data_IF_458665662297
#
_entry.id   IF_458665662297
#
_cell.length_a   1.000
_cell.length_b   1.000
_cell.length_c   1.000
_cell.angle_alpha   90.00
_cell.angle_beta   90.00
_cell.angle_gamma   90.00
#
_symmetry.space_group_name_H-M   'P 1'
#
loop_
_entity.id
_entity.type
_entity.pdbx_description
1 polymer ?
#
# COMPACT_ATOMS: atom_id res chain seq x y z
N UNK A 1 -30.93 21.48 -38.72
CA UNK A 1 -29.91 21.23 -37.54
C UNK A 1 -30.40 19.83 -36.87
N UNK A 2 -30.20 18.66 -38.11
CA UNK A 2 -30.22 17.74 -37.44
C UNK A 2 -28.90 16.29 -37.26
N UNK A 3 -29.76 15.55 -36.94
CA UNK A 3 -28.86 13.97 -36.14
C UNK A 3 -27.06 14.37 -36.27
N UNK A 4 -26.67 14.80 -36.77
CA UNK A 4 -25.13 14.46 -36.67
C UNK A 4 -24.40 15.03 -36.00
N UNK A 5 -25.51 16.64 -35.16
CA UNK A 5 -24.51 17.34 -34.11
C UNK A 5 -24.91 16.50 -32.73
N UNK A 6 -25.60 15.68 -32.47
CA UNK A 6 -26.07 14.62 -31.53
C UNK A 6 -24.91 13.46 -31.87
N UNK A 7 -24.83 13.14 -33.28
CA UNK A 7 -23.92 12.02 -33.18
C UNK A 7 -21.97 12.25 -33.02
N UNK A 8 -21.70 13.48 -32.80
CA UNK A 8 -20.35 14.14 -32.96
C UNK A 8 -20.88 14.36 -31.58
N UNK A 9 -21.60 14.74 -30.58
CA UNK A 9 -21.56 14.99 -29.33
C UNK A 9 -21.52 13.74 -28.64
N UNK A 10 -22.57 12.68 -28.84
CA UNK A 10 -22.54 11.15 -28.73
C UNK A 10 -21.05 10.52 -28.44
N UNK A 11 -20.38 10.89 -29.88
CA UNK A 11 -19.25 10.20 -30.08
C UNK A 11 -17.81 10.80 -28.96
N UNK A 12 -18.13 12.10 -28.75
CA UNK A 12 -17.46 12.88 -27.63
C UNK A 12 -17.50 12.25 -26.42
N UNK A 13 -18.55 11.86 -25.80
CA UNK A 13 -19.24 11.55 -24.59
C UNK A 13 -18.44 10.55 -24.35
N UNK A 14 -18.82 9.07 -25.48
CA UNK A 14 -17.86 7.90 -25.46
C UNK A 14 -16.63 7.86 -25.42
N UNK A 15 -15.84 8.62 -25.95
CA UNK A 15 -14.61 9.05 -25.85
C UNK A 15 -13.77 9.67 -24.68
N UNK A 16 -14.85 10.93 -23.69
CA UNK A 16 -14.60 11.38 -22.54
C UNK A 16 -14.80 9.91 -21.31
N UNK A 17 -15.87 9.22 -21.70
CA UNK A 17 -16.60 7.94 -20.82
C UNK A 17 -15.28 7.00 -20.87
N UNK A 18 -14.86 6.58 -22.39
CA UNK A 18 -13.56 5.52 -22.69
C UNK A 18 -12.43 6.15 -22.30
N UNK A 19 -11.67 7.28 -22.27
CA UNK A 19 -10.50 7.65 -21.33
C UNK A 19 -10.90 7.96 -19.81
N UNK A 20 -11.89 8.49 -19.44
CA UNK A 20 -12.19 8.39 -17.98
C UNK A 20 -11.62 6.71 -16.79
N UNK A 21 -12.89 5.89 -17.82
CA UNK A 21 -12.76 4.28 -17.16
C UNK A 21 -11.43 4.11 -17.64
N UNK A 22 -10.66 4.24 -18.18
CA UNK A 22 -9.54 4.01 -18.76
C UNK A 22 -8.02 4.11 -17.59
N UNK A 23 -8.04 5.59 -17.15
CA UNK A 23 -7.48 6.59 -16.31
C UNK A 23 -7.98 5.82 -15.07
N UNK A 24 -9.12 5.75 -14.53
CA UNK A 24 -9.45 4.98 -13.37
C UNK A 24 -9.56 3.81 -12.59
N UNK A 25 -9.12 2.42 -13.97
CA UNK A 25 -8.65 1.36 -13.64
C UNK A 25 -7.16 1.39 -13.50
N UNK A 26 -6.41 1.94 -14.21
CA UNK A 26 -5.07 2.54 -14.15
C UNK A 26 -4.53 2.54 -13.00
N UNK A 27 -5.00 3.66 -11.82
CA UNK A 27 -4.79 4.37 -11.17
C UNK A 27 -5.15 3.40 -9.66
N UNK A 28 -6.14 2.78 -9.67
CA UNK A 28 -6.98 1.75 -8.86
C UNK A 28 -6.15 0.05 -8.18
N UNK A 29 -5.34 0.09 -7.85
CA UNK A 29 -4.45 -1.32 -8.10
C UNK A 29 -3.88 -1.05 -6.38
N UNK A 30 -4.02 -2.45 -5.66
CA UNK A 30 -3.17 -3.13 -4.44
C UNK A 30 -1.54 -2.38 -4.96
N UNK A 31 -1.27 -1.75 -4.43
CA UNK A 31 0.70 -1.34 -4.26
C UNK A 31 0.88 -2.13 -3.03
N UNK A 32 2.08 -2.56 -2.98
CA UNK A 32 3.33 -3.10 -1.86
C UNK A 32 4.71 -2.30 -2.22
N UNK A 33 5.45 -1.62 -2.21
CA UNK A 33 6.52 -1.33 -2.00
C UNK A 33 7.62 -1.27 -0.62
N UNK A 34 8.76 -1.27 -0.77
CA UNK A 34 9.71 -1.32 0.31
C UNK A 34 10.93 -0.37 0.03
N UNK A 35 11.31 0.49 0.63
CA UNK A 35 12.56 1.68 0.70
C UNK A 35 13.50 1.48 1.81
N UNK A 36 14.47 1.32 1.13
CA UNK A 36 15.53 1.95 2.47
C UNK A 36 16.13 3.24 2.57
N UNK A 37 15.84 3.72 3.56
CA UNK A 37 15.98 5.16 4.08
C UNK A 37 17.75 4.95 4.50
N UNK A 38 18.42 3.98 4.50
CA UNK A 38 20.03 4.12 5.24
C UNK A 38 19.94 4.25 6.67
N UNK A 39 20.75 4.89 6.93
CA UNK A 39 21.12 5.54 8.47
C UNK A 39 22.06 4.13 9.46
N UNK A 40 22.32 5.01 10.19
CA UNK A 40 23.36 3.92 11.35
C UNK A 40 22.36 3.13 12.27
N UNK A 41 22.71 1.59 12.59
CA UNK A 41 22.48 0.84 13.25
C UNK A 41 21.91 1.75 15.06
N UNK A 42 20.87 1.16 15.68
CA UNK A 42 20.75 1.49 17.37
C UNK A 42 22.06 1.12 17.64
N UNK A 43 22.11 1.09 19.03
CA UNK A 43 23.32 0.87 19.84
C UNK A 43 23.52 -0.82 19.85
N UNK A 44 22.17 -1.27 19.73
CA UNK A 44 22.04 -2.71 20.04
C UNK A 44 22.35 -3.64 18.56
N UNK A 45 22.70 -3.11 17.55
CA UNK A 45 22.75 -3.68 16.62
C UNK A 45 21.43 -3.46 15.50
N UNK A 46 20.21 -3.36 15.81
CA UNK A 46 18.92 -2.89 15.01
C UNK A 46 18.91 -1.75 13.98
N UNK A 47 17.95 -2.28 13.23
CA UNK A 47 17.47 -0.90 12.47
C UNK A 47 16.06 -1.18 13.05
N UNK A 48 15.54 0.48 12.55
CA UNK A 48 13.74 0.53 12.42
C UNK A 48 13.33 0.14 11.30
N UNK A 49 12.30 -0.64 11.23
CA UNK A 49 11.64 -1.29 9.78
C UNK A 49 10.09 -0.15 10.44
N UNK A 50 9.62 0.23 9.74
CA UNK A 50 8.47 0.97 9.24
C UNK A 50 7.79 0.69 8.42
N UNK A 51 6.48 -0.01 9.49
CA UNK A 51 5.17 -0.47 8.16
C UNK A 51 4.18 0.46 7.82
N UNK A 52 3.63 0.62 7.09
CA UNK A 52 2.94 2.01 7.00
C UNK A 52 1.40 1.12 6.32
N UNK A 53 0.52 1.15 6.37
CA UNK A 53 -0.69 0.53 5.34
C UNK A 53 -1.94 2.15 5.29
N UNK A 54 -1.64 1.85 4.34
CA UNK A 54 -3.06 3.37 3.48
C UNK A 54 -4.25 2.05 2.51
N UNK A 55 -5.20 2.79 2.87
CA UNK A 55 -6.59 1.62 2.12
C UNK A 55 -6.82 3.21 0.75
N UNK A 56 -6.61 2.80 0.41
CA UNK A 56 -7.51 3.97 -1.18
C UNK A 56 -8.80 3.05 -1.42
N UNK A 57 -9.78 4.06 -0.86
CA UNK A 57 -11.37 4.23 -1.08
C UNK A 57 -11.60 5.21 -2.46
N UNK A 58 -11.13 5.15 -3.57
CA UNK A 58 -11.10 5.74 -4.69
C UNK A 58 -11.68 7.13 -4.56
N UNK A 59 -11.65 7.56 -5.84
CA UNK A 59 -12.15 8.86 -5.67
C UNK A 59 -13.47 9.48 -5.00
N UNK A 60 -14.53 8.75 -4.97
CA UNK A 60 -15.83 9.15 -4.32
C UNK A 60 -15.48 8.54 -2.76
N UNK A 61 -14.43 8.10 -2.35
CA UNK A 61 -14.40 7.44 -1.30
C UNK A 61 -13.09 8.27 -0.27
N UNK A 62 -13.05 9.64 -0.93
CA UNK A 62 -12.27 10.32 -0.14
C UNK A 62 -10.59 10.34 -0.33
N UNK A 63 -9.91 8.99 -0.89
CA UNK A 63 -8.53 9.07 -1.40
C UNK A 63 -8.24 7.90 -0.69
N UNK A 64 -6.55 7.90 -0.48
CA UNK A 64 -6.08 6.90 0.45
C UNK A 64 -5.82 7.19 1.92
N UNK A 65 -6.23 6.54 2.87
CA UNK A 65 -6.30 6.77 4.40
C UNK A 65 -5.62 5.83 4.75
N UNK A 66 -5.05 6.42 5.44
CA UNK A 66 -4.62 5.62 6.62
C UNK A 66 -5.39 4.62 7.55
N UNK A 67 -5.15 3.38 8.16
CA UNK A 67 -4.98 2.14 8.29
C UNK A 67 -4.81 2.00 9.79
N UNK A 68 -5.59 2.35 11.05
CA UNK A 68 -5.35 1.95 12.02
C UNK A 68 -5.56 0.94 12.81
N UNK A 69 -5.09 0.46 13.69
CA UNK A 69 -5.14 -0.81 14.68
C UNK A 69 -5.66 -2.20 13.81
N UNK A 70 -4.57 -2.05 12.31
CA UNK A 70 -4.66 -3.19 11.41
C UNK A 70 -3.53 -4.16 11.97
N UNK A 71 -3.27 -4.91 12.22
CA UNK A 71 -2.38 -6.22 13.00
C UNK A 71 -1.21 -6.83 11.56
N UNK A 72 -0.28 -6.54 12.09
CA UNK A 72 1.07 -6.91 11.19
C UNK A 72 1.94 -8.08 11.85
N UNK A 73 2.06 -9.25 11.24
CA UNK A 73 2.76 -10.53 11.53
C UNK A 73 4.34 -9.78 11.10
N UNK A 74 5.62 -10.25 12.06
CA UNK A 74 6.57 -10.11 11.03
C UNK A 74 6.83 -11.82 11.43
N UNK A 75 7.42 -12.40 10.40
CA UNK A 75 8.11 -13.21 10.54
C UNK A 75 9.61 -13.00 10.04
N UNK A 76 10.71 -14.12 10.65
CA UNK A 76 12.46 -14.54 10.49
C UNK A 76 12.43 -15.60 10.09
N UNK A 77 13.15 -16.22 8.81
CA UNK A 77 13.24 -17.22 8.36
C UNK A 77 12.18 -18.61 8.46
N UNK A 78 11.16 -18.44 7.67
CA UNK A 78 9.84 -18.65 8.09
C UNK A 78 8.89 -18.59 9.54
N UNK A 79 9.49 -18.55 10.72
CA UNK A 79 9.04 -18.25 11.97
C UNK A 79 8.37 -17.02 12.41
N UNK A 80 7.73 -17.63 13.19
CA UNK A 80 6.95 -16.33 13.65
C UNK A 80 7.72 -15.73 14.41
N UNK A 81 8.00 -14.28 14.76
CA UNK A 81 9.48 -13.38 15.24
C UNK A 81 8.20 -13.00 16.52
N UNK A 82 7.21 -11.54 15.74
CA UNK A 82 6.80 -10.12 16.76
C UNK A 82 5.49 -10.35 15.90
N UNK A 83 4.73 -9.44 16.57
CA UNK A 83 3.14 -8.70 15.62
C UNK A 83 3.43 -7.25 16.72
N UNK A 84 2.36 -6.54 16.03
CA UNK A 84 2.06 -5.00 16.12
C UNK A 84 1.10 -4.44 15.17
N UNK A 85 0.31 -3.92 16.48
CA UNK A 85 -0.76 -2.68 15.77
C UNK A 85 -0.18 -1.59 14.92
N UNK A 86 -0.84 -1.21 13.59
CA UNK A 86 -0.77 0.50 13.44
C UNK A 86 -1.38 1.02 14.04
N UNK A 87 -0.72 2.48 14.80
CA UNK A 87 -1.58 3.51 15.05
C UNK A 87 -2.64 4.07 13.93
N UNK A 88 -2.98 5.28 14.90
CA UNK A 88 -3.58 6.11 13.88
C UNK A 88 -3.74 6.55 12.70
N UNK A 89 -2.31 6.99 12.44
CA UNK A 89 -1.62 7.68 11.08
C UNK A 89 -1.54 5.96 10.09
N UNK A 90 -1.90 4.87 10.30
CA UNK A 90 -1.39 3.85 10.03
C UNK A 90 -0.48 3.02 9.90
N UNK A 91 0.71 3.64 10.99
CA UNK A 91 2.09 3.25 11.15
C UNK A 91 2.76 2.26 12.28
N UNK A 92 2.78 0.98 11.50
CA UNK A 92 3.73 0.33 13.15
C UNK A 92 4.72 0.22 12.74
N UNK A 93 5.52 0.17 13.31
CA UNK A 93 7.21 0.20 14.08
C UNK A 93 7.38 -1.32 14.29
N UNK A 94 9.16 -1.75 14.21
CA UNK A 94 9.86 -3.20 14.59
C UNK A 94 11.28 -2.99 14.50
N UNK A 95 11.81 -3.04 15.64
CA UNK A 95 13.20 -3.01 15.89
C UNK A 95 14.00 -4.42 15.33
N UNK A 96 14.68 -4.35 15.04
CA UNK A 96 15.09 -5.46 14.13
C UNK A 96 16.93 -5.49 13.70
N UNK A 97 17.34 -7.03 13.64
CA UNK A 97 18.85 -6.99 13.20
C UNK A 97 18.68 -7.09 11.57
N UNK A 98 20.30 -6.88 10.91
CA UNK A 98 19.96 -6.94 9.48
C UNK A 98 19.30 -8.43 8.99
N UNK A 99 19.11 -8.29 7.90
CA UNK A 99 18.56 -9.63 7.27
C UNK A 99 17.19 -9.79 7.05
N UNK A 100 16.51 -10.85 6.59
CA UNK A 100 15.41 -11.31 5.61
C UNK A 100 14.28 -11.29 6.49
N UNK A 101 13.20 -10.73 6.48
CA UNK A 101 12.40 -11.02 6.81
C UNK A 101 10.86 -11.24 6.15
N UNK A 102 9.76 -11.78 6.66
CA UNK A 102 8.46 -11.65 5.89
C UNK A 102 7.41 -10.92 6.98
N UNK A 103 6.55 -10.19 5.79
CA UNK A 103 5.65 -9.60 6.62
C UNK A 103 4.10 -9.89 6.09
N UNK A 104 3.30 -10.19 7.18
CA UNK A 104 1.91 -10.49 6.82
C UNK A 104 0.81 -9.31 7.13
N UNK A 105 0.31 -8.61 6.19
CA UNK A 105 -0.55 -7.72 6.67
C UNK A 105 -1.89 -8.75 7.12
N UNK A 106 -2.41 -9.21 8.02
CA UNK A 106 -3.33 -9.99 8.38
C UNK A 106 -4.62 -9.83 7.57
N UNK A 107 -5.03 -8.45 7.98
CA UNK A 107 -6.56 -8.08 7.31
C UNK A 107 -6.73 -8.17 6.18
N UNK A 108 -5.36 -8.12 5.37
CA UNK A 108 -5.97 -8.62 3.92
C UNK A 108 -5.17 -9.51 3.45
N UNK A 109 -4.70 -10.61 4.14
CA UNK A 109 -4.11 -11.46 3.69
C UNK A 109 -3.08 -11.40 3.06
N UNK A 110 -1.84 -10.34 2.81
CA UNK A 110 -0.94 -10.29 1.81
C UNK A 110 0.11 -10.59 2.72
N UNK A 111 0.84 -11.11 1.78
CA UNK A 111 2.54 -11.15 2.42
C UNK A 111 3.07 -10.52 1.83
N UNK A 112 4.58 -10.00 2.28
CA UNK A 112 5.84 -9.28 1.59
C UNK A 112 6.99 -9.92 2.44
N UNK A 113 7.97 -10.02 1.09
CA UNK A 113 9.73 -10.46 1.57
C UNK A 113 10.04 -9.32 1.39
N UNK A 114 10.93 -8.92 2.80
CA UNK A 114 11.90 -7.58 2.39
C UNK A 114 12.79 -8.22 3.08
N UNK A 115 14.04 -7.35 2.67
CA UNK A 115 15.55 -7.45 3.47
C UNK A 115 16.22 -6.34 4.00
N UNK A 116 16.38 -6.06 5.16
CA UNK A 116 16.16 -5.17 5.95
C UNK A 116 17.94 -5.21 6.20
N UNK A 117 18.41 -4.32 5.57
CA UNK A 117 20.01 -3.84 5.99
C UNK A 117 20.42 -2.50 6.56
N UNK A 118 19.28 -1.62 6.40
CA UNK A 118 19.20 -0.17 6.81
C UNK A 118 17.64 0.01 7.90
N UNK A 119 17.56 1.36 8.28
CA UNK A 119 16.40 1.37 8.31
C UNK A 119 15.38 1.75 7.13
N UNK A 120 14.46 0.97 7.19
CA UNK A 120 13.56 0.60 6.20
C UNK A 120 11.85 1.12 6.23
N UNK A 121 11.35 1.09 5.49
CA UNK A 121 9.97 1.83 5.02
C UNK A 121 8.94 0.20 3.79
N UNK A 122 8.19 -0.23 4.86
CA UNK A 122 7.22 -0.84 3.76
C UNK A 122 5.72 -0.04 3.72
N UNK A 123 5.20 0.13 2.89
CA UNK A 123 3.79 0.94 2.74
C UNK A 123 2.76 -0.47 1.56
N UNK A 124 1.87 -0.67 2.55
CA UNK A 124 0.96 -1.29 1.33
C UNK A 124 -0.15 -0.07 1.46
N UNK A 125 -0.25 -0.02 -0.17
CA UNK A 125 -1.62 1.71 -0.55
C UNK A 125 -2.68 0.19 -0.99
N UNK A 126 -3.72 -0.02 -0.48
CA UNK A 126 -5.00 -1.41 -1.11
C UNK A 126 -6.08 -0.63 -1.26
N UNK A 127 -6.27 -1.24 -2.63
CA UNK A 127 -7.51 -0.82 -3.28
C UNK A 127 -8.80 -1.41 -3.00
N UNK A 128 -9.19 -0.56 -1.58
CA UNK A 128 -10.48 -1.02 -1.16
C UNK A 128 -11.64 -2.07 -2.10
N UNK A 129 -11.83 -1.18 -3.56
CA UNK A 129 -12.73 -1.43 -4.58
C UNK A 129 -12.61 -2.87 -5.49
N UNK A 130 -11.44 -2.99 -5.45
CA UNK A 130 -11.02 -3.97 -6.29
C UNK A 130 -10.04 -4.94 -5.85
N UNK A 131 -10.87 -5.44 -4.87
CA UNK A 131 -10.05 -6.58 -3.97
C UNK A 131 -10.41 -8.20 -4.47
#
# INVERSE_FOLDING_TARGET
MGNSIYLVLALIVIILTAIGVYVTNSSYKTVIYSQNLGGTPLPNGEYKLVVKILVNYGPFGGGSRPLGSADIWLYYNGKFLNQTLTNSSGVAVFYVKPGGYTLLFTVFHITKNINVNGNTEVVLDYAYLKS
#
